data_IF_000091197702
#
_entry.id   IF_000091197702
#
_cell.length_a   1.000
_cell.length_b   1.000
_cell.length_c   1.000
_cell.angle_alpha   90.00
_cell.angle_beta   90.00
_cell.angle_gamma   90.00
#
_symmetry.space_group_name_H-M   'P 1'
#
loop_
_entity.id
_entity.type
_entity.pdbx_description
1 polymer ?
#
# COMPACT_ATOMS: atom_id res chain seq x y z
N UNK A 1 -24.14 -5.94 21.04
CA UNK A 1 -24.05 -5.12 22.49
C UNK A 1 -24.97 -6.66 22.82
N UNK A 2 -24.15 -7.23 24.36
CA UNK A 2 -25.21 -8.11 25.22
C UNK A 2 -25.71 -7.94 25.94
N UNK A 3 -26.61 -7.50 25.88
CA UNK A 3 -27.59 -6.92 27.25
C UNK A 3 -27.23 -7.98 28.36
N UNK A 4 -27.11 -7.19 29.50
CA UNK A 4 -27.63 -8.10 30.51
C UNK A 4 -28.08 -7.29 32.02
N UNK A 5 -27.85 -6.37 32.33
CA UNK A 5 -28.35 -5.93 34.08
C UNK A 5 -28.91 -4.17 32.88
N UNK A 6 -28.49 -3.87 31.61
CA UNK A 6 -28.89 -2.81 31.30
C UNK A 6 -28.05 -1.85 31.96
N UNK A 7 -27.19 -1.32 32.34
CA UNK A 7 -26.34 0.01 33.10
C UNK A 7 -25.06 0.34 32.59
N UNK A 8 -24.57 -0.57 31.69
CA UNK A 8 -23.33 -0.23 30.99
C UNK A 8 -24.07 0.13 29.65
N UNK A 9 -25.34 -0.09 29.07
CA UNK A 9 -25.90 -0.12 27.40
C UNK A 9 -27.13 1.45 27.53
N UNK A 10 -26.47 1.92 26.95
CA UNK A 10 -27.18 3.38 26.33
C UNK A 10 -28.32 3.00 25.05
N UNK A 11 -29.55 3.52 25.76
CA UNK A 11 -30.28 2.75 24.45
C UNK A 11 -30.87 3.76 23.37
N UNK A 12 -29.63 4.81 23.44
CA UNK A 12 -29.90 5.37 22.09
C UNK A 12 -28.90 4.89 20.72
N UNK A 13 -27.73 4.96 21.90
CA UNK A 13 -26.37 4.58 20.80
C UNK A 13 -25.85 3.12 20.67
N UNK A 14 -26.15 2.42 21.99
CA UNK A 14 -25.39 0.99 21.63
C UNK A 14 -26.26 0.05 20.57
N UNK A 15 -25.87 -0.98 19.92
CA UNK A 15 -26.38 -1.88 19.07
C UNK A 15 -26.77 -3.11 19.96
N UNK A 16 -27.91 -2.51 20.80
CA UNK A 16 -28.90 -3.68 21.95
C UNK A 16 -29.83 -4.20 21.01
N UNK A 17 -30.44 -3.68 20.00
CA UNK A 17 -31.51 -4.34 19.27
C UNK A 17 -31.45 -5.32 17.92
N UNK A 18 -32.11 -5.64 17.03
CA UNK A 18 -31.83 -6.06 15.86
C UNK A 18 -31.87 -4.92 14.91
N UNK A 19 -32.44 -3.87 15.73
CA UNK A 19 -33.02 -2.75 14.47
C UNK A 19 -31.52 -1.89 14.42
N UNK A 20 -30.28 -2.20 15.38
CA UNK A 20 -29.09 -1.21 15.64
C UNK A 20 -29.30 0.10 16.17
N UNK A 21 -28.52 0.85 15.99
CA UNK A 21 -28.75 1.98 17.29
C UNK A 21 -30.64 2.46 16.75
N UNK A 22 -31.12 3.20 18.31
CA UNK A 22 -32.19 3.65 17.64
C UNK A 22 -32.07 4.90 17.23
N UNK A 23 -31.00 5.82 17.76
CA UNK A 23 -30.84 7.34 16.73
C UNK A 23 -31.07 6.98 15.41
N UNK A 24 -30.63 5.89 14.72
CA UNK A 24 -30.06 5.89 13.37
C UNK A 24 -32.12 4.92 13.01
N UNK A 25 -32.16 4.32 13.97
CA UNK A 25 -33.95 3.42 13.40
C UNK A 25 -35.15 4.49 13.69
N UNK A 26 -35.16 5.35 14.90
CA UNK A 26 -36.01 6.50 14.91
C UNK A 26 -35.99 7.72 14.06
N UNK A 27 -34.69 8.11 14.05
CA UNK A 27 -34.16 9.51 13.53
C UNK A 27 -33.49 10.25 14.49
N UNK A 28 -33.34 11.24 14.41
CA UNK A 28 -32.55 12.22 14.89
C UNK A 28 -33.17 12.88 15.87
N UNK A 29 -34.90 12.72 15.45
CA UNK A 29 -35.67 13.61 16.40
C UNK A 29 -36.40 12.45 17.43
N UNK A 30 -35.75 11.05 17.34
CA UNK A 30 -36.28 9.94 18.13
C UNK A 30 -36.23 10.42 19.28
N UNK A 31 -35.18 10.76 20.34
CA UNK A 31 -35.67 11.18 22.11
C UNK A 31 -36.61 12.17 22.08
N UNK A 32 -37.08 13.42 21.45
CA UNK A 32 -38.20 14.17 21.53
C UNK A 32 -39.35 13.29 21.01
N UNK A 33 -39.60 12.63 20.26
CA UNK A 33 -40.61 11.76 20.08
C UNK A 33 -40.98 11.09 20.76
N UNK A 34 -40.00 9.96 21.24
CA UNK A 34 -40.51 9.06 22.69
C UNK A 34 -40.43 9.30 23.64
N UNK A 35 -39.71 10.60 23.93
CA UNK A 35 -40.00 11.05 25.20
C UNK A 35 -38.46 10.32 26.25
N UNK A 36 -37.83 9.61 25.85
CA UNK A 36 -36.33 9.12 26.53
C UNK A 36 -35.36 10.11 26.21
N UNK A 37 -35.20 10.72 27.56
CA UNK A 37 -33.79 11.22 27.51
C UNK A 37 -32.84 10.98 26.55
N UNK A 38 -31.94 11.88 25.90
CA UNK A 38 -30.50 10.89 24.70
C UNK A 38 -29.07 10.48 25.59
N UNK A 39 -29.21 10.70 27.07
CA UNK A 39 -27.87 9.58 27.78
C UNK A 39 -28.82 8.55 28.67
N UNK A 40 -29.72 8.45 28.30
CA UNK A 40 -30.81 6.87 28.90
C UNK A 40 -30.44 5.47 28.53
N UNK A 41 -30.01 4.87 29.78
CA UNK A 41 -29.77 3.38 29.65
C UNK A 41 -30.58 2.70 29.83
N UNK A 42 -30.90 1.67 29.13
CA UNK A 42 -32.02 0.24 29.00
C UNK A 42 -32.24 0.09 30.58
N UNK A 43 -31.00 0.05 31.72
CA UNK A 43 -31.55 -0.19 32.94
C UNK A 43 -32.37 1.01 33.59
N UNK A 44 -32.58 2.37 33.12
CA UNK A 44 -33.47 3.54 33.74
C UNK A 44 -34.79 3.23 33.06
N UNK A 45 -35.16 2.33 32.05
CA UNK A 45 -36.43 2.00 31.52
C UNK A 45 -37.24 0.99 31.95
N UNK A 46 -36.35 0.10 32.71
CA UNK A 46 -36.75 -1.09 33.34
C UNK A 46 -36.66 -0.62 35.23
N UNK A 47 -38.46 -0.89 35.53
CA UNK A 47 -38.38 -0.76 36.68
C UNK A 47 -39.65 -2.16 37.19
N UNK A 48 -39.33 -2.46 38.31
CA UNK A 48 -40.47 -3.61 38.85
C UNK A 48 -41.17 -4.50 37.84
N UNK A 49 -39.85 -5.32 37.33
CA UNK A 49 -39.22 -6.11 36.67
C UNK A 49 -40.39 -6.02 35.21
N UNK A 50 -40.46 -5.24 34.80
CA UNK A 50 -41.49 -4.38 33.24
C UNK A 50 -40.80 -2.71 32.94
N UNK A 51 -40.82 -3.19 31.56
CA UNK A 51 -40.32 -1.75 31.06
C UNK A 51 -42.09 -0.75 31.21
N UNK A 52 -40.80 0.93 31.40
CA UNK A 52 -41.15 1.69 31.89
C UNK A 52 -41.23 2.57 30.10
N UNK A 53 -42.28 2.78 29.23
CA UNK A 53 -42.59 3.66 27.79
C UNK A 53 -43.33 3.97 27.48
N UNK A 54 -43.26 5.05 27.10
CA UNK A 54 -44.72 5.83 26.45
C UNK A 54 -45.39 5.10 25.64
N UNK A 55 -46.63 5.39 25.11
CA UNK A 55 -47.20 4.79 24.25
C UNK A 55 -46.90 4.97 22.38
N UNK A 56 -46.79 3.86 21.72
CA UNK A 56 -45.93 4.12 20.52
C UNK A 56 -47.01 4.77 19.87
N UNK A 57 -46.13 5.96 19.07
CA UNK A 57 -47.32 6.87 18.24
C UNK A 57 -46.26 6.09 16.72
N UNK A 58 -45.86 5.56 16.39
CA UNK A 58 -45.61 5.02 15.34
C UNK A 58 -45.30 3.22 15.04
N UNK A 59 -45.23 2.81 14.05
CA UNK A 59 -44.81 1.78 13.80
C UNK A 59 -43.26 1.31 14.32
N UNK A 60 -42.14 1.68 13.55
CA UNK A 60 -41.12 2.00 14.73
C UNK A 60 -41.08 1.87 16.07
N UNK A 61 -41.83 2.73 16.81
CA UNK A 61 -41.69 2.67 17.98
C UNK A 61 -42.38 1.45 18.67
N UNK A 62 -43.58 0.92 18.16
CA UNK A 62 -44.30 -0.23 18.54
C UNK A 62 -43.13 -1.36 18.06
N UNK A 63 -42.45 -2.00 16.82
CA UNK A 63 -41.46 -2.51 16.98
C UNK A 63 -40.25 -2.73 17.86
N UNK A 64 -39.74 -1.92 18.38
CA UNK A 64 -38.77 -1.77 19.21
C UNK A 64 -39.56 -2.13 20.79
N UNK A 65 -40.61 -1.54 20.87
CA UNK A 65 -41.33 -1.94 22.41
C UNK A 65 -41.88 -3.59 22.31
N UNK A 66 -42.27 -3.81 21.53
CA UNK A 66 -42.06 -5.41 21.16
C UNK A 66 -41.29 -6.65 21.39
N UNK A 67 -40.21 -5.75 20.79
CA UNK A 67 -38.61 -6.24 20.70
C UNK A 67 -38.55 -6.32 22.63
N UNK A 68 -38.58 -4.91 23.43
CA UNK A 68 -38.20 -4.86 24.61
C UNK A 68 -38.95 -6.15 25.67
N UNK A 69 -40.44 -6.03 25.04
CA UNK A 69 -41.49 -7.17 25.75
C UNK A 69 -40.85 -8.48 26.00
N UNK A 70 -39.86 -8.84 24.74
CA UNK A 70 -39.49 -9.90 24.81
C UNK A 70 -38.14 -10.39 25.86
N UNK A 71 -38.12 -9.43 26.15
CA UNK A 71 -36.92 -9.16 26.40
C UNK A 71 -37.06 -8.62 28.37
N UNK A 72 -35.88 -9.66 28.88
CA UNK A 72 -35.69 -8.86 30.57
C UNK A 72 -33.75 -9.18 30.98
N UNK A 73 -34.06 -7.89 32.03
CA UNK A 73 -32.90 -7.34 32.38
C UNK A 73 -32.15 -8.73 32.83
N UNK A 74 -31.08 -9.00 33.53
CA UNK A 74 -30.63 -10.08 34.14
C UNK A 74 -29.76 -9.05 35.41
N UNK A 75 -28.63 -9.98 36.28
CA UNK A 75 -28.19 -9.73 37.56
C UNK A 75 -26.70 -9.16 36.80
N UNK A 76 -26.11 -9.86 35.57
CA UNK A 76 -25.26 -10.35 35.19
C UNK A 76 -24.47 -8.61 34.46
N UNK A 77 -23.62 -7.92 34.13
CA UNK A 77 -22.87 -6.93 33.76
C UNK A 77 -23.46 -7.14 32.23
N UNK A 78 -23.71 -6.10 31.60
CA UNK A 78 -23.60 -5.63 30.25
C UNK A 78 -22.17 -6.19 29.53
N UNK A 79 -22.28 -6.94 28.70
CA UNK A 79 -20.92 -6.92 27.32
C UNK A 79 -20.63 -6.83 26.11
N UNK A 80 -19.86 -5.89 25.83
CA UNK A 80 -19.71 -5.60 24.00
C UNK A 80 -19.18 -7.54 23.61
N UNK A 81 -20.36 -7.59 22.74
CA UNK A 81 -19.33 -9.15 22.19
C UNK A 81 -19.31 -8.36 20.68
N UNK A 82 -18.34 -8.95 19.53
CA UNK A 82 -17.76 -9.02 17.88
C UNK A 82 -18.66 -9.95 17.62
N UNK A 83 -19.23 -9.20 16.82
CA UNK A 83 -20.03 -10.05 15.95
C UNK A 83 -19.07 -9.74 13.81
N UNK A 84 -18.40 -11.35 13.88
CA UNK A 84 -17.45 -11.46 12.64
C UNK A 84 -18.08 -12.90 12.10
N UNK A 85 -18.84 -12.69 10.77
CA UNK A 85 -19.51 -13.82 9.94
C UNK A 85 -20.45 -14.56 10.91
N UNK A 86 -21.50 -13.25 11.49
CA UNK A 86 -22.71 -13.65 11.94
C UNK A 86 -22.58 -14.77 13.43
N UNK A 87 -21.19 -14.81 13.88
CA UNK A 87 -20.83 -15.18 15.01
C UNK A 87 -20.01 -14.26 15.88
N UNK A 88 -20.51 -14.69 17.29
CA UNK A 88 -20.42 -14.03 18.69
C UNK A 88 -18.87 -14.30 18.73
N UNK A 89 -17.88 -13.39 18.97
CA UNK A 89 -16.35 -13.74 19.57
C UNK A 89 -16.20 -12.85 20.52
N UNK A 90 -15.80 -13.47 21.44
CA UNK A 90 -15.16 -12.66 22.98
C UNK A 90 -14.08 -11.80 23.44
N UNK A 91 -13.27 -12.29 22.09
CA UNK A 91 -12.52 -11.34 21.94
C UNK A 91 -11.91 -10.17 20.41
N UNK A 92 -11.33 -9.32 20.39
CA UNK A 92 -11.36 -8.78 19.10
C UNK A 92 -9.90 -9.50 18.13
N UNK A 93 -10.40 -9.53 17.27
CA UNK A 93 -8.83 -9.57 16.33
C UNK A 93 -9.09 -9.17 15.12
N UNK A 94 -8.22 -7.85 15.68
CA UNK A 94 -8.24 -6.59 14.68
C UNK A 94 -8.28 -7.14 13.20
N UNK A 95 -7.18 -8.06 12.81
CA UNK A 95 -6.76 -8.57 11.40
C UNK A 95 -7.97 -9.32 10.67
N UNK A 96 -9.29 -9.93 11.36
CA UNK A 96 -10.11 -10.46 11.00
C UNK A 96 -11.28 -9.63 10.46
N UNK A 97 -11.33 -8.33 11.62
CA UNK A 97 -12.37 -7.24 11.44
C UNK A 97 -11.93 -6.75 10.27
N UNK A 98 -10.20 -6.25 10.11
CA UNK A 98 -10.43 -5.56 9.19
C UNK A 98 -10.52 -6.38 7.67
N UNK A 99 -10.23 -7.93 8.12
CA UNK A 99 -10.28 -8.65 6.13
C UNK A 99 -12.13 -8.63 6.11
N UNK A 100 -13.17 -8.46 7.14
CA UNK A 100 -14.34 -8.72 6.95
C UNK A 100 -14.83 -6.95 6.18
N UNK A 101 -14.05 -5.73 6.40
CA UNK A 101 -14.53 -4.33 6.37
C UNK A 101 -13.67 -3.97 4.81
N UNK A 102 -12.45 -5.28 4.58
CA UNK A 102 -12.19 -4.74 3.21
C UNK A 102 -12.74 -5.52 2.15
N UNK A 103 -12.89 -4.83 0.93
CA UNK A 103 -13.02 -6.11 -0.52
C UNK A 103 -11.94 -6.21 -0.80
N UNK A 104 -12.22 -7.68 -0.41
CA UNK A 104 -10.66 -8.27 -1.25
C UNK A 104 -10.64 -8.29 -2.82
N UNK A 105 -9.87 -7.50 -3.49
CA UNK A 105 -9.82 -7.63 -4.77
C UNK A 105 -8.87 -8.95 -4.96
N UNK A 106 -9.02 -9.42 -6.26
CA UNK A 106 -8.16 -10.56 -6.87
C UNK A 106 -6.40 -10.62 -6.30
N UNK A 107 -5.90 -11.48 -6.30
CA UNK A 107 -4.68 -11.12 -6.52
C UNK A 107 -3.75 -10.63 -7.31
N UNK A 108 -2.42 -9.61 -7.20
CA UNK A 108 -1.99 -9.65 -8.74
C UNK A 108 -0.94 -10.17 -8.94
N UNK A 109 -0.42 -10.69 -9.72
CA UNK A 109 0.49 -11.31 -10.65
C UNK A 109 2.44 -10.80 -9.91
N UNK A 110 2.08 -9.51 -10.44
CA UNK A 110 3.22 -8.81 -10.25
C UNK A 110 3.69 -8.72 -8.57
N UNK A 111 2.54 -8.47 -7.96
CA UNK A 111 2.78 -7.76 -6.54
C UNK A 111 3.74 -8.97 -5.41
N UNK A 112 4.63 -10.06 -5.95
CA UNK A 112 5.80 -10.06 -5.53
C UNK A 112 6.79 -9.52 -6.38
N UNK A 113 6.82 -9.12 -7.62
CA UNK A 113 7.89 -8.27 -8.41
C UNK A 113 8.27 -6.57 -7.19
N UNK A 114 7.14 -6.43 -7.21
CA UNK A 114 6.82 -4.52 -6.07
C UNK A 114 7.08 -5.03 -4.55
N UNK A 115 6.67 -6.37 -4.27
CA UNK A 115 6.55 -5.61 -2.45
C UNK A 115 7.74 -6.93 -1.87
N UNK A 116 8.26 -7.51 -2.72
CA UNK A 116 9.17 -8.62 -1.56
C UNK A 116 9.75 -8.27 -0.53
N UNK A 117 10.04 -9.05 -0.09
CA UNK A 117 11.11 -8.41 1.45
C UNK A 117 12.68 -8.05 0.68
N UNK A 118 12.85 -6.84 2.02
CA UNK A 118 14.35 -6.40 2.19
C UNK A 118 14.58 -5.75 0.75
N UNK A 119 14.05 -5.06 0.19
CA UNK A 119 13.98 -3.79 -1.09
C UNK A 119 13.68 -2.16 -0.15
N UNK A 120 13.98 -1.45 -1.13
CA UNK A 120 13.96 0.46 -0.39
C UNK A 120 12.84 0.37 -0.42
N UNK A 121 12.08 0.96 0.59
CA UNK A 121 10.41 1.26 0.73
C UNK A 121 10.11 2.56 -0.86
N UNK A 122 10.79 3.55 -0.58
CA UNK A 122 10.70 4.43 -1.90
C UNK A 122 10.39 3.85 -3.20
N UNK A 123 11.67 3.28 -3.80
CA UNK A 123 11.91 2.28 -4.89
C UNK A 123 10.58 1.72 -5.15
N UNK A 124 10.07 0.75 -4.33
CA UNK A 124 8.97 -0.25 -4.11
C UNK A 124 7.45 0.72 -4.66
N UNK A 125 7.45 2.12 -3.96
CA UNK A 125 6.22 2.89 -4.07
C UNK A 125 6.45 3.54 -5.49
N UNK A 126 7.21 3.98 -5.82
CA UNK A 126 7.25 4.56 -7.29
C UNK A 126 7.35 3.31 -8.04
N UNK A 127 7.99 1.89 -8.03
CA UNK A 127 7.67 1.06 -9.11
C UNK A 127 6.34 0.62 -8.91
N UNK A 128 5.56 0.38 -7.81
CA UNK A 128 3.89 -0.19 -8.04
C UNK A 128 3.27 1.51 -8.75
N UNK A 129 3.69 2.46 -8.77
CA UNK A 129 3.09 3.59 -9.48
C UNK A 129 3.44 3.45 -11.21
N UNK A 130 4.16 2.98 -11.24
CA UNK A 130 4.97 2.84 -12.89
C UNK A 130 3.69 1.22 -13.69
N UNK A 131 3.81 0.34 -12.68
CA UNK A 131 3.24 -1.10 -12.87
C UNK A 131 1.63 -0.83 -12.80
N UNK A 132 1.39 0.46 -12.16
CA UNK A 132 -0.37 0.79 -12.62
C UNK A 132 -0.11 2.22 -13.65
N UNK A 133 0.67 2.77 -13.82
CA UNK A 133 0.84 3.70 -14.75
C UNK A 133 -0.07 4.91 -14.40
N UNK A 134 -0.03 5.23 -13.41
CA UNK A 134 -0.37 6.28 -12.80
C UNK A 134 0.97 7.73 -12.19
N UNK A 135 2.29 7.25 -13.05
CA UNK A 135 3.11 8.32 -12.98
C UNK A 135 3.18 9.65 -13.73
N UNK A 136 3.19 11.20 -13.17
CA UNK A 136 2.70 12.22 -14.27
C UNK A 136 3.97 12.15 -15.09
N UNK A 137 4.27 11.19 -16.13
CA UNK A 137 4.25 11.79 -17.74
C UNK A 137 3.77 12.96 -18.23
N UNK A 138 4.72 13.19 -19.41
CA UNK A 138 4.59 14.42 -20.44
C UNK A 138 3.22 13.93 -21.06
N UNK A 139 2.76 12.55 -21.28
CA UNK A 139 1.16 12.25 -21.99
C UNK A 139 0.09 12.51 -21.16
N UNK A 140 0.44 11.77 -19.50
CA UNK A 140 -0.28 11.92 -18.51
C UNK A 140 -0.53 13.57 -18.14
N UNK A 141 0.18 14.05 -17.69
CA UNK A 141 -0.10 15.44 -17.63
C UNK A 141 -0.88 16.28 -18.92
N UNK A 142 -0.96 16.11 -20.19
CA UNK A 142 -1.35 16.56 -20.88
C UNK A 142 -2.46 16.42 -20.83
N UNK A 143 -2.96 14.78 -20.57
CA UNK A 143 -4.36 14.03 -21.02
C UNK A 143 -5.15 14.90 -19.36
N UNK A 144 -4.53 15.73 -18.57
CA UNK A 144 -4.88 16.64 -17.86
C UNK A 144 -5.62 18.08 -18.15
N UNK A 145 -5.00 18.26 -19.20
CA UNK A 145 -5.28 19.47 -19.68
C UNK A 145 -4.02 20.53 -19.73
N UNK A 146 -2.81 20.46 -19.03
CA UNK A 146 -1.94 20.82 -19.15
C UNK A 146 -1.07 21.04 -19.91
N UNK A 147 -0.79 22.50 -20.46
CA UNK A 147 -0.04 22.83 -21.55
C UNK A 147 1.37 22.67 -21.54
N UNK A 148 1.96 21.33 -21.56
CA UNK A 148 2.96 21.08 -21.57
C UNK A 148 4.28 20.37 -22.65
N UNK A 149 5.13 20.89 -22.78
CA UNK A 149 5.91 20.03 -24.12
C UNK A 149 6.00 18.20 -24.55
N UNK A 150 5.61 17.90 -25.28
CA UNK A 150 5.11 16.26 -25.18
C UNK A 150 6.65 16.08 -25.00
N UNK A 151 7.62 16.21 -25.69
CA UNK A 151 9.33 16.16 -25.76
C UNK A 151 10.02 15.57 -24.36
N UNK A 152 10.30 13.98 -24.07
CA UNK A 152 10.91 13.89 -23.34
C UNK A 152 12.04 14.36 -22.67
N UNK A 153 12.34 14.39 -21.25
CA UNK A 153 12.92 14.97 -20.91
C UNK A 153 14.77 14.93 -20.77
N UNK A 154 14.49 13.27 -21.00
CA UNK A 154 16.03 12.43 -21.11
C UNK A 154 16.67 12.55 -22.47
N UNK A 155 15.59 12.16 -23.58
CA UNK A 155 16.58 11.91 -25.21
C UNK A 155 16.16 13.42 -26.02
N UNK A 156 14.95 14.23 -25.40
CA UNK A 156 14.64 15.06 -26.41
C UNK A 156 14.03 15.01 -27.64
N UNK A 157 14.17 13.80 -28.06
CA UNK A 157 13.96 12.92 -29.22
C UNK A 157 12.29 12.22 -29.80
N UNK A 158 11.42 11.71 -28.59
CA UNK A 158 10.49 11.48 -28.75
C UNK A 158 9.32 11.90 -27.74
N UNK A 159 8.13 11.95 -27.44
CA UNK A 159 7.06 11.92 -26.56
C UNK A 159 7.60 11.49 -25.44
N UNK A 160 7.35 11.64 -24.25
CA UNK A 160 7.14 10.78 -22.81
C UNK A 160 6.02 10.35 -22.69
N UNK A 161 6.13 8.63 -23.31
CA UNK A 161 5.23 8.17 -22.04
C UNK A 161 6.06 7.52 -20.93
N UNK A 162 5.43 6.65 -20.41
CA UNK A 162 5.79 5.18 -19.52
C UNK A 162 7.10 4.34 -20.64
N UNK A 163 6.64 3.94 -21.33
CA UNK A 163 7.45 2.79 -22.13
C UNK A 163 7.88 3.63 -22.87
N UNK A 164 8.56 5.13 -23.23
CA UNK A 164 9.50 5.75 -23.86
C UNK A 164 10.25 6.27 -23.32
N UNK A 165 9.99 6.68 -21.70
CA UNK A 165 10.76 6.87 -20.55
C UNK A 165 12.03 5.94 -19.86
N UNK A 166 11.20 4.81 -19.79
CA UNK A 166 11.84 3.87 -19.19
C UNK A 166 12.62 2.37 -19.84
N UNK A 167 12.06 2.33 -21.34
CA UNK A 167 12.41 1.56 -22.14
C UNK A 167 13.09 1.78 -23.61
N UNK A 168 12.10 3.07 -24.39
CA UNK A 168 12.63 3.20 -25.52
C UNK A 168 13.88 4.73 -25.71
N UNK A 169 13.79 4.96 -24.59
CA UNK A 169 14.67 6.57 -24.60
C UNK A 169 16.24 5.96 -24.63
N UNK A 170 16.65 6.42 -25.74
CA UNK A 170 18.24 6.16 -25.55
C UNK A 170 19.67 6.21 -24.25
N UNK A 171 18.92 7.14 -23.58
CA UNK A 171 19.86 7.55 -22.67
C UNK A 171 19.28 6.47 -21.45
N UNK A 172 17.67 6.09 -21.31
CA UNK A 172 17.41 4.85 -20.60
C UNK A 172 17.86 3.81 -20.72
N UNK A 173 18.14 3.45 -21.80
CA UNK A 173 18.36 2.19 -22.05
C UNK A 173 19.67 1.82 -22.62
N UNK A 174 20.39 3.00 -21.90
CA UNK A 174 21.84 2.90 -21.93
C UNK A 174 22.08 2.21 -20.39
N UNK A 175 21.43 2.71 -19.50
CA UNK A 175 21.48 2.44 -18.32
C UNK A 175 21.17 1.42 -17.94
N UNK A 176 19.71 0.50 -18.69
CA UNK A 176 19.57 -0.52 -18.62
C UNK A 176 19.93 -1.86 -18.94
N UNK A 177 20.90 -1.36 -20.09
CA UNK A 177 21.82 -2.50 -20.79
C UNK A 177 23.05 -2.78 -20.15
N UNK A 178 23.54 -1.26 -19.11
CA UNK A 178 24.46 -1.76 -18.39
C UNK A 178 24.13 -2.70 -17.09
N UNK A 179 23.43 -2.37 -15.82
CA UNK A 179 22.71 -2.92 -15.28
C UNK A 179 22.43 -4.19 -15.27
N UNK A 180 21.90 -4.57 -16.11
CA UNK A 180 21.26 -5.95 -16.69
C UNK A 180 22.67 -6.67 -16.50
N UNK A 181 23.38 -6.48 -17.43
CA UNK A 181 24.65 -7.22 -17.62
C UNK A 181 25.56 -6.77 -15.83
N UNK A 182 25.54 -5.96 -15.46
CA UNK A 182 26.47 -6.42 -13.81
C UNK A 182 25.50 -7.26 -12.66
N UNK A 183 24.13 -7.74 -13.28
CA UNK A 183 23.19 -8.77 -12.90
C UNK A 183 23.26 -9.87 -13.29
N UNK A 184 23.95 -10.12 -14.94
CA UNK A 184 24.00 -11.43 -15.57
C UNK A 184 23.10 -11.44 -16.07
N UNK A 185 22.18 -10.61 -16.39
CA UNK A 185 20.74 -10.80 -17.26
C UNK A 185 20.87 -9.83 -18.33
N UNK A 186 19.95 -10.01 -19.58
CA UNK A 186 19.65 -9.19 -20.65
C UNK A 186 17.99 -8.31 -20.04
N UNK A 187 18.52 -6.88 -20.57
CA UNK A 187 17.04 -5.63 -20.48
C UNK A 187 16.13 -6.40 -21.43
N UNK A 188 14.87 -6.62 -21.13
CA UNK A 188 13.80 -7.01 -22.18
C UNK A 188 13.83 -5.29 -22.79
N UNK A 189 12.84 -5.79 -24.66
CA UNK A 189 12.57 -4.63 -25.07
C UNK A 189 11.77 -3.60 -24.85
N UNK A 190 10.63 -4.18 -23.68
CA UNK A 190 9.35 -3.38 -23.50
C UNK A 190 8.87 -3.43 -22.28
N UNK A 191 7.86 -2.85 -21.28
CA UNK A 191 7.54 -2.74 -19.84
C UNK A 191 7.02 -4.16 -19.71
N UNK A 192 6.22 -4.77 -20.44
CA UNK A 192 5.01 -5.60 -20.21
C UNK A 192 6.32 -7.14 -20.57
N UNK A 193 7.14 -7.16 -21.43
CA UNK A 193 7.75 -8.38 -21.20
C UNK A 193 8.87 -8.51 -19.99
N UNK A 194 9.45 -6.90 -19.21
CA UNK A 194 10.33 -6.82 -18.45
C UNK A 194 9.32 -7.92 -17.21
N UNK A 195 8.39 -6.91 -17.07
CA UNK A 195 7.79 -7.33 -15.81
C UNK A 195 6.94 -9.15 -15.93
N UNK A 196 6.93 -9.58 -16.67
CA UNK A 196 6.19 -10.90 -17.16
C UNK A 196 7.42 -11.90 -17.18
N UNK A 197 8.85 -11.49 -17.35
CA UNK A 197 9.54 -12.20 -17.08
C UNK A 197 10.73 -12.18 -15.44
N UNK A 198 10.24 -10.99 -15.39
CA UNK A 198 10.04 -10.44 -13.59
C UNK A 198 9.42 -11.85 -12.35
N UNK A 199 8.11 -11.62 -13.45
CA UNK A 199 6.75 -12.70 -12.91
C UNK A 199 7.82 -14.15 -12.84
N UNK A 200 7.76 -14.30 -13.64
CA UNK A 200 8.60 -15.62 -14.00
C UNK A 200 9.55 -16.60 -13.25
N UNK A 201 10.81 -15.55 -12.66
CA UNK A 201 11.44 -16.21 -12.06
C UNK A 201 11.28 -16.81 -10.36
N UNK A 202 11.57 -18.41 -10.94
CA UNK A 202 11.65 -19.04 -10.16
C UNK A 202 12.85 -19.15 -8.84
N UNK A 203 12.37 -19.31 -7.54
CA UNK A 203 13.58 -19.34 -6.60
C UNK A 203 13.57 -18.01 -5.84
N UNK A 204 13.94 -17.94 -3.96
CA UNK A 204 14.28 -17.04 -3.32
C UNK A 204 15.65 -16.54 -2.94
N UNK A 205 16.39 -16.79 -4.47
CA UNK A 205 18.28 -16.61 -3.64
C UNK A 205 18.37 -15.26 -4.03
N UNK A 206 19.78 -14.60 -3.44
CA UNK A 206 20.41 -13.27 -4.13
C UNK A 206 20.46 -12.87 -5.12
N UNK A 207 20.08 -13.96 -6.11
CA UNK A 207 20.00 -13.82 -7.50
C UNK A 207 18.86 -12.66 -8.32
N UNK A 208 17.94 -12.76 -7.24
CA UNK A 208 16.49 -12.84 -7.57
C UNK A 208 16.18 -11.25 -6.92
N UNK A 209 16.45 -11.52 -6.19
CA UNK A 209 17.02 -10.09 -4.79
C UNK A 209 17.54 -9.05 -5.51
N UNK A 210 18.59 -9.20 -5.79
CA UNK A 210 19.88 -8.56 -6.90
C UNK A 210 19.28 -8.18 -8.09
N UNK A 211 18.30 -8.89 -8.69
CA UNK A 211 17.49 -8.34 -9.81
C UNK A 211 16.72 -7.51 -9.66
N UNK A 212 16.02 -7.94 -8.42
CA UNK A 212 14.53 -6.94 -8.02
C UNK A 212 15.15 -5.56 -7.51
N UNK A 213 15.80 -5.48 -6.71
CA UNK A 213 16.65 -3.80 -6.27
C UNK A 213 16.91 -3.54 -7.37
N UNK A 214 17.99 -4.02 -8.14
CA UNK A 214 18.28 -3.27 -9.62
C UNK A 214 17.49 -2.78 -10.43
N UNK A 215 16.64 -3.59 -10.50
CA UNK A 215 15.36 -2.70 -11.45
C UNK A 215 15.00 -1.64 -11.26
N UNK A 216 14.23 -1.54 -9.60
CA UNK A 216 13.71 -0.70 -8.99
C UNK A 216 14.30 0.46 -8.71
N UNK A 217 15.54 0.30 -8.49
CA UNK A 217 16.58 1.34 -8.50
C UNK A 217 16.54 1.98 -9.66
N UNK A 218 16.57 1.05 -10.28
CA UNK A 218 16.76 2.18 -12.40
C UNK A 218 15.86 2.75 -12.72
N UNK A 219 14.46 2.09 -12.22
CA UNK A 219 13.50 2.97 -12.68
C UNK A 219 13.00 4.06 -11.56
N UNK A 220 13.65 4.17 -10.48
CA UNK A 220 13.91 5.32 -9.06
C UNK A 220 14.73 6.24 -9.78
N UNK A 221 15.97 5.78 -9.85
CA UNK A 221 16.96 7.03 -11.24
C UNK A 221 16.47 7.61 -12.16
N UNK A 222 16.17 7.10 -13.07
CA UNK A 222 15.39 7.49 -14.32
C UNK A 222 14.56 8.71 -14.01
N UNK A 223 13.32 8.22 -12.90
CA UNK A 223 12.56 9.01 -12.78
C UNK A 223 12.84 10.39 -12.13
N UNK A 224 14.20 9.92 -10.63
CA UNK A 224 14.78 10.90 -10.31
C UNK A 224 15.89 12.11 -11.06
N UNK A 225 16.23 11.93 -12.49
CA UNK A 225 16.78 12.76 -13.21
C UNK A 225 15.66 13.28 -14.38
N UNK A 226 14.86 12.48 -14.81
CA UNK A 226 13.46 13.51 -15.02
C UNK A 226 13.29 14.33 -14.08
N UNK A 227 12.96 14.38 -13.59
CA UNK A 227 12.16 15.35 -12.56
C UNK A 227 13.38 16.26 -12.24
N UNK A 228 15.06 16.11 -11.98
CA UNK A 228 15.98 17.23 -11.89
C UNK A 228 16.00 17.76 -13.08
N UNK A 229 16.19 17.48 -13.96
CA UNK A 229 16.00 17.57 -15.49
C UNK A 229 14.59 19.23 -15.39
N UNK A 230 13.29 18.74 -15.42
CA UNK A 230 12.19 19.43 -15.07
C UNK A 230 12.64 20.80 -14.05
N UNK A 231 12.90 20.62 -12.79
CA UNK A 231 12.40 21.22 -11.71
C UNK A 231 13.85 22.44 -10.58
N UNK A 232 14.99 21.22 -11.83
CA UNK A 232 16.46 21.92 -11.28
C UNK A 232 17.53 22.36 -12.66
N UNK A 233 16.86 21.81 -13.56
CA UNK A 233 17.52 22.18 -14.97
C UNK A 233 19.03 21.83 -15.01
N UNK A 234 19.35 20.49 -14.13
CA UNK A 234 20.21 19.82 -14.32
C UNK A 234 20.39 18.38 -15.07
N UNK A 235 21.86 18.20 -15.72
CA UNK A 235 21.68 17.19 -16.20
C UNK A 235 22.47 16.29 -15.85
N UNK A 236 22.50 14.65 -15.59
CA UNK A 236 23.34 13.60 -15.60
C UNK A 236 23.99 13.22 -16.53
N UNK A 237 25.08 12.66 -16.57
CA UNK A 237 25.23 11.20 -17.70
C UNK A 237 24.68 9.90 -16.81
N UNK A 238 24.77 9.21 -18.03
CA UNK A 238 24.12 7.59 -18.08
C UNK A 238 25.32 7.38 -17.12
N UNK A 239 26.53 7.37 -16.79
CA UNK A 239 27.56 6.68 -16.51
C UNK A 239 27.11 7.60 -15.33
N UNK A 240 26.87 8.45 -14.22
CA UNK A 240 26.97 9.02 -13.08
C UNK A 240 25.76 8.35 -12.55
N UNK A 241 24.49 8.23 -12.99
CA UNK A 241 23.50 7.65 -12.70
C UNK A 241 23.57 5.73 -12.53
N UNK A 242 24.42 5.25 -13.66
CA UNK A 242 24.89 3.78 -13.58
C UNK A 242 25.73 3.39 -11.92
N UNK A 243 26.49 4.40 -12.16
CA UNK A 243 27.53 4.31 -10.71
C UNK A 243 26.70 4.68 -9.58
N UNK A 244 25.78 5.70 -9.55
CA UNK A 244 24.84 5.63 -8.26
C UNK A 244 24.20 4.78 -8.30
N UNK A 245 23.57 3.92 -9.07
CA UNK A 245 22.75 2.48 -8.93
C UNK A 245 23.46 1.21 -8.19
N UNK A 246 24.83 1.15 -8.82
CA UNK A 246 25.85 0.38 -8.36
C UNK A 246 26.19 0.23 -7.20
N UNK A 247 26.39 1.34 -6.50
CA UNK A 247 26.84 1.58 -5.24
C UNK A 247 25.26 1.15 -3.83
N UNK A 248 24.41 1.71 -4.59
CA UNK A 248 23.60 1.69 -4.03
C UNK A 248 22.74 -0.01 -3.69
N UNK A 249 23.04 -0.58 -5.05
CA UNK A 249 22.32 -1.96 -4.69
C UNK A 249 23.64 -2.68 -4.08
N UNK A 250 25.15 -2.14 -4.00
CA UNK A 250 26.07 -2.98 -3.56
C UNK A 250 25.67 -2.56 -1.79
N UNK A 251 25.52 -1.48 -1.53
CA UNK A 251 24.90 -1.06 -0.15
C UNK A 251 23.91 -1.95 0.62
N UNK A 252 23.01 -2.25 -0.24
CA UNK A 252 21.92 -2.95 0.15
C UNK A 252 21.84 -4.27 0.04
N UNK A 253 22.63 -4.92 -0.81
CA UNK A 253 23.31 -6.37 -0.94
C UNK A 253 24.03 -6.64 -0.07
N UNK A 254 24.82 -5.79 1.05
CA UNK A 254 26.01 -6.26 2.77
C UNK A 254 24.97 -6.06 3.01
N UNK A 255 24.28 -5.47 3.42
CA UNK A 255 23.23 -4.80 4.72
C UNK A 255 22.27 -6.36 4.74
N UNK A 256 21.95 -6.90 3.36
CA UNK A 256 21.32 -8.52 3.83
C UNK A 256 22.23 -9.69 3.60
N UNK A 257 23.49 -9.95 3.24
CA UNK A 257 24.53 -10.69 3.88
C UNK A 257 24.55 -11.07 5.30
N UNK A 258 24.58 -9.78 5.67
CA UNK A 258 25.32 -9.26 7.47
C UNK A 258 23.92 -10.06 8.34
N UNK A 259 22.69 -9.92 7.63
CA UNK A 259 21.40 -9.68 8.62
C UNK A 259 21.13 -11.45 8.37
N UNK A 260 21.67 -12.23 7.31
CA UNK A 260 20.67 -13.47 7.05
C UNK A 260 22.48 -14.51 7.34
N UNK A 261 23.46 -13.88 7.60
CA UNK A 261 24.93 -14.64 8.44
C UNK A 261 25.15 -15.70 7.66
N UNK A 262 24.84 -15.13 6.28
CA UNK A 262 25.68 -16.29 5.10
C UNK A 262 27.02 -15.15 5.03
N UNK A 263 28.26 -16.50 5.14
CA UNK A 263 29.39 -15.73 5.23
C UNK A 263 30.11 -15.94 3.34
N UNK A 264 30.97 -14.46 3.50
CA UNK A 264 30.88 -13.69 2.08
C UNK A 264 31.84 -14.89 1.18
N UNK A 265 31.50 -15.84 0.08
CA UNK A 265 32.78 -16.74 -0.49
C UNK A 265 31.52 -16.58 -1.98
N UNK A 266 32.45 -15.92 -2.77
CA UNK A 266 32.04 -15.81 -4.36
C UNK A 266 31.07 -15.03 -4.87
N UNK A 267 30.37 -14.64 -4.69
CA UNK A 267 29.33 -13.38 -5.32
C UNK A 267 29.95 -12.02 -5.39
N UNK A 268 30.92 -11.26 -5.13
CA UNK A 268 31.66 -10.46 -4.85
C UNK A 268 32.31 -9.99 -5.89
N UNK A 269 32.34 -10.62 -6.84
CA UNK A 269 33.59 -10.69 -8.19
C UNK A 269 33.43 -10.88 -9.45
N UNK A 270 32.49 -10.14 -9.88
CA UNK A 270 31.96 -10.08 -11.39
C UNK A 270 31.44 -9.68 -11.68
N UNK A 271 31.56 -8.31 -11.92
CA UNK A 271 30.93 -7.02 -12.45
C UNK A 271 30.49 -5.90 -12.10
N UNK A 272 30.96 -5.72 -10.52
CA UNK A 272 30.99 -4.35 -10.53
C UNK A 272 32.35 -3.57 -9.94
N UNK A 273 33.31 -4.58 -9.40
CA UNK A 273 34.39 -4.41 -8.97
C UNK A 273 35.17 -3.67 -10.33
N UNK A 274 35.33 -4.48 -10.96
CA UNK A 274 36.31 -3.89 -12.52
C UNK A 274 35.75 -2.45 -12.99
N UNK A 275 34.78 -2.52 -13.00
CA UNK A 275 34.59 -0.99 -13.53
C UNK A 275 34.68 0.26 -12.63
N UNK A 276 34.68 0.26 -10.92
CA UNK A 276 35.58 1.11 -10.13
C UNK A 276 36.87 1.03 -10.62
N UNK A 277 37.82 0.40 -10.65
CA UNK A 277 39.25 0.25 -10.78
C UNK A 277 39.75 0.93 -12.28
N UNK A 278 38.82 0.55 -13.60
CA UNK A 278 39.37 1.34 -14.42
C UNK A 278 39.19 2.96 -14.30
N UNK A 279 38.41 3.63 -13.49
CA UNK A 279 38.67 5.11 -13.23
C UNK A 279 40.16 5.59 -12.40
N UNK A 280 40.45 4.26 -11.55
CA UNK A 280 41.70 4.71 -10.98
C UNK A 280 42.70 4.42 -11.49
N UNK A 281 42.81 4.01 -12.79
CA UNK A 281 43.61 3.76 -13.79
C UNK A 281 43.93 4.65 -14.67
N UNK A 282 42.68 5.73 -15.19
CA UNK A 282 42.31 6.74 -16.37
C UNK A 282 42.87 8.04 -15.42
N UNK A 283 42.97 8.29 -14.12
CA UNK A 283 44.23 9.44 -13.17
C UNK A 283 45.28 9.40 -12.97
N UNK A 284 45.80 8.69 -13.61
CA UNK A 284 47.22 7.93 -13.49
C UNK A 284 47.76 8.36 -14.66
N UNK A 285 47.54 8.69 -15.40
CA UNK A 285 48.06 8.88 -16.95
C UNK A 285 47.30 10.51 -17.20
N UNK A 286 47.34 10.96 -16.71
CA UNK A 286 46.99 12.75 -17.42
C UNK A 286 48.06 13.43 -15.87
N UNK A 287 48.86 12.50 -15.16
CA UNK A 287 49.58 13.06 -14.43
C UNK A 287 51.28 12.74 -14.71
N UNK A 288 51.55 12.24 -15.87
CA UNK A 288 53.10 12.30 -16.09
C UNK A 288 53.19 13.09 -17.83
#
# INVERSE_FOLDING_TARGET
MKVGNGQLCRFWIDNWSPFGQMTVYLGEEGPRQVGITSNAKLSDLWRLDSWHLPPARSEKQLNFQIYLSSMQLSSVEDAYEWWIDNKAKNRHNIGSIYSTIIDHHPSVTWSGVVWYSGGIPKHKFLTWLFVLNRCPTRDKMRSWGLQVDPLCLLCASANETRDHLLFECSYSWEIWTRISRCCSHQPQGTWTETLEYLCSLQGSGISKKLLLISWQATIYSIWVERNHRLHRNTAKSTTMIINQIARLVGTELQAFVITTHLYPLRFFNFGFREQLRSRSEFLRDENL
#
